data_IF_826930049069
#
_entry.id   IF_826930049069
#
_cell.length_a   1.000
_cell.length_b   1.000
_cell.length_c   1.000
_cell.angle_alpha   90.00
_cell.angle_beta   90.00
_cell.angle_gamma   90.00
#
_symmetry.space_group_name_H-M   'P 1'
#
loop_
_entity.id
_entity.type
_entity.pdbx_description
1 polymer ?
#
# COMPACT_ATOMS: atom_id res chain seq x y z
N UNK A 1 1.82 -3.48 65.57
CA UNK A 1 0.21 -4.04 65.90
C UNK A 1 0.13 -4.72 65.25
N UNK A 2 -0.53 -5.68 65.11
CA UNK A 2 -1.25 -6.61 64.42
C UNK A 2 -1.20 -6.93 62.48
N UNK A 3 -0.48 -7.35 62.01
CA UNK A 3 -0.92 -9.01 61.86
C UNK A 3 -1.80 -9.32 60.45
N UNK A 4 -1.45 -9.59 59.58
CA UNK A 4 -1.00 -10.56 59.16
C UNK A 4 -2.55 -11.67 57.50
N UNK A 5 -2.04 -11.56 56.79
CA UNK A 5 -2.10 -13.00 56.25
C UNK A 5 -2.43 -13.07 54.87
N UNK A 6 -1.81 -13.59 53.97
CA UNK A 6 -2.14 -14.58 53.15
C UNK A 6 -2.20 -16.17 53.26
N UNK A 7 -3.07 -16.84 53.00
CA UNK A 7 -2.35 -18.00 52.24
C UNK A 7 -3.05 -18.42 51.02
N UNK A 8 -2.41 -19.24 50.22
CA UNK A 8 -2.40 -20.16 49.28
C UNK A 8 -3.37 -21.28 49.52
N UNK A 9 -3.96 -21.94 48.02
CA UNK A 9 -4.06 -23.37 48.08
C UNK A 9 -5.03 -24.11 46.98
N UNK A 10 -5.18 -24.71 46.22
CA UNK A 10 -5.21 -25.57 45.18
C UNK A 10 -6.49 -26.18 44.81
N UNK A 11 -6.65 -26.83 43.28
CA UNK A 11 -7.86 -27.21 42.54
C UNK A 11 -8.46 -28.53 43.68
N UNK A 12 -9.64 -29.21 43.00
CA UNK A 12 -9.35 -29.86 41.34
C UNK A 12 -10.67 -30.16 40.95
N UNK A 13 -10.66 -30.30 39.55
CA UNK A 13 -11.49 -31.01 38.57
C UNK A 13 -13.12 -31.08 38.53
N UNK A 14 -14.07 -30.86 37.22
CA UNK A 14 -14.79 -31.93 36.66
C UNK A 14 -15.08 -31.35 35.74
N UNK A 15 -14.83 -32.98 34.63
CA UNK A 15 -15.13 -33.05 33.36
C UNK A 15 -16.98 -33.27 33.26
N UNK A 16 -17.05 -32.77 32.49
CA UNK A 16 -18.81 -32.72 32.24
C UNK A 16 -19.10 -32.56 30.62
N UNK A 17 -19.42 -34.10 30.23
CA UNK A 17 -19.70 -34.56 28.84
C UNK A 17 -21.04 -34.19 28.54
N UNK A 18 -21.49 -33.67 27.50
CA UNK A 18 -22.90 -34.48 27.10
C UNK A 18 -22.67 -33.29 25.99
N UNK A 19 -22.90 -34.24 24.14
CA UNK A 19 -23.37 -36.11 23.63
C UNK A 19 -24.89 -35.05 23.79
N UNK A 20 -24.94 -34.11 22.33
CA UNK A 20 -26.63 -34.14 21.96
C UNK A 20 -25.89 -34.83 20.57
N UNK A 21 -26.26 -36.54 19.70
CA UNK A 21 -26.73 -36.87 18.41
C UNK A 21 -27.71 -35.71 17.72
N UNK A 22 -27.39 -35.76 16.78
CA UNK A 22 -28.55 -35.54 15.55
C UNK A 22 -27.84 -36.11 14.57
N UNK A 23 -28.65 -37.05 14.03
CA UNK A 23 -28.40 -38.00 13.29
C UNK A 23 -28.18 -36.88 11.53
N UNK A 24 -27.59 -38.10 10.98
CA UNK A 24 -26.77 -37.95 9.18
C UNK A 24 -27.96 -38.40 8.53
N UNK A 25 -28.26 -37.71 7.09
CA UNK A 25 -28.80 -38.13 6.28
C UNK A 25 -27.51 -37.64 5.10
N UNK A 26 -27.20 -38.92 4.66
CA UNK A 26 -26.21 -39.22 3.64
C UNK A 26 -26.73 -38.65 2.05
N UNK A 27 -26.09 -37.67 1.50
CA UNK A 27 -26.01 -38.00 0.15
C UNK A 27 -24.30 -38.13 -0.35
N UNK A 28 -24.62 -39.13 -1.09
CA UNK A 28 -22.65 -39.94 -0.76
C UNK A 28 -22.01 -39.11 -2.64
N UNK A 29 -20.58 -39.03 -2.33
CA UNK A 29 -19.50 -39.03 -3.74
C UNK A 29 -19.69 -37.88 -4.00
N UNK A 30 -18.86 -36.81 -4.21
CA UNK A 30 -17.51 -37.06 -5.35
C UNK A 30 -16.39 -36.51 -4.93
N UNK A 31 -14.84 -37.32 -4.41
CA UNK A 31 -13.81 -36.42 -4.68
C UNK A 31 -13.82 -35.65 -6.03
N UNK A 32 -14.00 -34.98 -6.10
CA UNK A 32 -13.43 -34.10 -7.71
C UNK A 32 -11.93 -33.47 -7.04
N UNK A 33 -10.91 -34.29 -7.27
CA UNK A 33 -9.32 -33.41 -7.65
C UNK A 33 -9.40 -33.33 -8.59
N UNK A 34 -9.50 -31.36 -8.05
CA UNK A 34 -8.91 -30.59 -9.22
C UNK A 34 -7.49 -30.75 -8.89
N UNK A 35 -6.65 -31.55 -8.98
CA UNK A 35 -5.55 -31.56 -9.69
C UNK A 35 -5.44 -30.98 -10.25
N UNK A 36 -5.37 -29.71 -11.27
CA UNK A 36 -5.08 -28.57 -12.10
C UNK A 36 -3.44 -28.72 -12.25
N UNK A 37 -3.10 -29.35 -13.55
CA UNK A 37 -2.05 -28.85 -14.42
C UNK A 37 -1.37 -27.52 -13.56
N UNK A 38 -0.08 -27.74 -13.22
CA UNK A 38 0.93 -26.60 -12.80
C UNK A 38 0.47 -25.52 -14.30
N UNK A 39 0.77 -25.95 -15.64
CA UNK A 39 0.34 -24.99 -17.03
C UNK A 39 -0.20 -24.76 -17.53
N UNK A 40 -1.58 -24.45 -16.75
CA UNK A 40 -3.09 -23.48 -17.02
C UNK A 40 -2.39 -22.60 -15.86
N UNK A 41 -2.37 -22.66 -14.79
CA UNK A 41 -2.14 -21.60 -13.72
C UNK A 41 -0.52 -21.09 -13.84
N UNK A 42 0.01 -21.17 -14.56
CA UNK A 42 0.81 -20.29 -15.05
C UNK A 42 1.07 -19.43 -16.54
N UNK A 43 -0.14 -20.02 -17.22
CA UNK A 43 -0.72 -19.37 -18.20
C UNK A 43 -1.93 -18.38 -17.83
N UNK A 44 -2.85 -18.62 -17.04
CA UNK A 44 -3.83 -17.44 -16.19
C UNK A 44 -2.87 -16.56 -15.50
N UNK A 45 -1.83 -17.21 -14.86
CA UNK A 45 -1.07 -16.08 -13.51
C UNK A 45 -0.01 -15.25 -14.95
N UNK A 46 0.57 -15.72 -16.04
CA UNK A 46 1.07 -14.97 -17.28
C UNK A 46 0.08 -14.17 -17.89
N UNK A 47 -0.99 -13.98 -17.93
CA UNK A 47 -1.90 -13.27 -18.85
C UNK A 47 -2.64 -12.34 -17.82
N UNK A 48 -2.81 -12.65 -16.26
CA UNK A 48 -3.40 -11.68 -15.26
C UNK A 48 -1.78 -10.68 -15.42
N UNK A 49 -0.98 -10.93 -14.93
CA UNK A 49 0.53 -10.30 -15.07
C UNK A 49 0.70 -9.06 -16.27
N UNK A 50 0.28 -10.04 -17.29
CA UNK A 50 0.35 -9.17 -18.47
C UNK A 50 -0.24 -8.21 -18.71
N UNK A 51 -1.76 -8.31 -18.22
CA UNK A 51 -3.30 -7.42 -18.45
C UNK A 51 -2.56 -6.14 -17.15
N UNK A 52 -1.74 -6.68 -15.90
CA UNK A 52 -1.55 -5.66 -15.20
C UNK A 52 -0.68 -4.76 -15.29
N UNK A 53 0.48 -5.17 -16.32
CA UNK A 53 1.60 -4.38 -16.82
C UNK A 53 1.01 -3.53 -17.96
N UNK A 54 -0.09 -4.25 -18.97
CA UNK A 54 -1.00 -3.20 -19.61
C UNK A 54 -1.61 -2.17 -18.93
N UNK A 55 -2.09 -2.17 -17.75
CA UNK A 55 -2.51 -1.21 -17.23
C UNK A 55 -1.93 -0.02 -16.37
N UNK A 56 -1.13 -1.12 -15.83
CA UNK A 56 0.22 0.64 -15.21
C UNK A 56 0.70 1.15 -16.48
N UNK A 57 1.17 0.65 -17.86
CA UNK A 57 1.58 1.54 -18.87
C UNK A 57 0.46 2.51 -18.99
N UNK A 58 -0.83 2.02 -19.66
CA UNK A 58 -2.07 2.76 -19.62
C UNK A 58 -2.00 4.07 -18.78
N UNK A 59 -1.75 3.62 -17.35
CA UNK A 59 -1.81 4.87 -16.43
C UNK A 59 -0.51 6.00 -16.25
N UNK A 60 0.53 5.20 -16.70
CA UNK A 60 1.74 6.48 -16.96
C UNK A 60 1.28 7.30 -18.31
N UNK A 61 0.68 6.27 -19.15
CA UNK A 61 0.75 7.47 -20.37
C UNK A 61 -0.63 8.33 -20.07
N UNK A 62 -1.47 8.03 -19.28
CA UNK A 62 -2.93 9.10 -18.85
C UNK A 62 -1.72 9.89 -17.83
N UNK A 63 -1.23 9.81 -16.90
CA UNK A 63 -0.20 10.61 -16.50
C UNK A 63 0.83 11.60 -17.06
N UNK A 64 1.39 11.13 -17.94
CA UNK A 64 1.99 12.14 -18.89
C UNK A 64 1.22 13.06 -19.88
N UNK A 65 -0.19 12.53 -20.53
CA UNK A 65 -0.96 13.67 -21.10
C UNK A 65 -1.58 14.90 -19.89
N UNK A 66 -1.78 14.55 -19.22
CA UNK A 66 -2.35 15.14 -17.70
C UNK A 66 -1.02 16.40 -17.33
N UNK A 67 -0.26 15.57 -17.31
CA UNK A 67 1.41 16.57 -17.20
C UNK A 67 1.46 18.29 -18.11
N UNK A 68 0.55 17.50 -19.36
CA UNK A 68 0.31 18.71 -20.51
C UNK A 68 -0.24 20.16 -19.96
N UNK A 69 -1.42 19.56 -18.96
CA UNK A 69 -2.15 21.05 -18.48
C UNK A 69 -2.07 21.19 -17.16
N UNK A 70 -0.73 20.72 -16.19
CA UNK A 70 -0.15 21.37 -15.09
C UNK A 70 1.26 21.75 -15.27
N UNK A 71 1.66 22.99 -14.32
CA UNK A 71 2.88 23.44 -13.79
C UNK A 71 3.60 22.19 -12.93
N UNK A 72 4.73 22.62 -12.90
CA UNK A 72 5.23 21.92 -11.17
C UNK A 72 4.85 22.80 -10.13
N UNK A 73 4.61 23.46 -9.76
CA UNK A 73 3.81 24.43 -8.72
C UNK A 73 2.92 23.45 -8.35
N UNK A 74 1.80 23.50 -9.98
CA UNK A 74 0.67 22.83 -9.22
C UNK A 74 1.08 21.38 -9.06
N UNK A 75 2.03 20.40 -9.24
CA UNK A 75 2.13 19.29 -9.04
C UNK A 75 2.28 19.75 -7.51
N UNK A 76 3.39 20.10 -6.90
CA UNK A 76 3.93 20.06 -5.71
C UNK A 76 2.11 20.19 -5.01
N UNK A 77 1.26 21.11 -5.41
CA UNK A 77 0.34 21.38 -4.84
C UNK A 77 -0.44 19.90 -4.59
N UNK A 78 -0.70 18.94 -5.75
CA UNK A 78 -0.98 18.46 -5.64
C UNK A 78 -0.98 16.66 -4.83
N UNK A 79 0.71 17.18 -4.59
CA UNK A 79 1.38 16.07 -3.65
C UNK A 79 1.14 16.26 -2.17
N UNK A 80 0.92 18.04 -1.97
CA UNK A 80 0.63 18.53 -0.62
C UNK A 80 -0.64 17.80 -0.29
N UNK A 81 -1.80 18.21 -1.04
CA UNK A 81 -3.20 17.88 -0.99
C UNK A 81 -3.73 16.20 -0.52
N UNK A 82 -2.71 15.26 -1.54
CA UNK A 82 -2.74 14.06 -0.97
C UNK A 82 -2.23 13.18 0.04
N UNK A 83 -0.58 14.25 0.71
CA UNK A 83 -0.43 13.96 1.91
C UNK A 83 -1.54 13.88 3.12
N UNK A 84 -1.99 15.71 2.76
CA UNK A 84 -3.48 16.04 3.67
C UNK A 84 -4.09 14.93 4.06
N UNK A 85 -5.00 14.57 2.83
CA UNK A 85 -5.73 13.13 3.04
C UNK A 85 -5.30 11.39 3.43
N UNK A 86 -3.74 11.90 3.79
CA UNK A 86 -2.80 10.45 4.05
C UNK A 86 -2.57 9.98 2.82
N UNK A 87 -2.81 9.91 1.64
CA UNK A 87 -2.56 9.36 0.23
C UNK A 87 -0.89 9.42 0.04
N UNK A 88 -0.51 8.43 -0.62
CA UNK A 88 0.89 8.91 -1.26
C UNK A 88 0.96 9.74 -2.28
N UNK A 89 2.26 10.63 -1.76
CA UNK A 89 1.61 11.64 -3.38
C UNK A 89 2.14 11.51 -4.74
N UNK A 90 2.53 9.80 -4.77
CA UNK A 90 2.44 9.69 -6.39
C UNK A 90 0.98 9.45 -7.06
N UNK A 91 0.90 10.11 -8.06
CA UNK A 91 -0.81 9.89 -8.51
C UNK A 91 -1.39 8.88 -8.76
N UNK A 92 -0.02 8.15 -9.40
CA UNK A 92 -0.95 6.55 -9.96
C UNK A 92 -0.77 5.50 -8.63
N UNK A 93 -0.66 5.82 -7.26
CA UNK A 93 -0.40 5.05 -6.07
C UNK A 93 -1.65 5.27 -5.29
N UNK A 94 -2.27 4.16 -5.22
CA UNK A 94 -3.69 4.70 -4.24
C UNK A 94 -2.90 3.91 -3.01
N UNK A 95 -2.36 3.69 -2.58
CA UNK A 95 -1.57 3.27 -0.82
C UNK A 95 -1.83 4.71 0.16
N UNK A 96 -1.96 4.40 1.11
CA UNK A 96 -2.09 4.77 2.03
C UNK A 96 -0.87 5.32 2.92
N UNK A 97 -0.82 6.37 3.63
CA UNK A 97 0.61 6.70 4.23
C UNK A 97 0.09 6.28 5.92
N UNK A 98 0.90 5.61 6.49
CA UNK A 98 0.69 5.48 7.63
C UNK A 98 1.15 6.29 8.75
N UNK A 99 1.32 6.32 9.76
CA UNK A 99 1.83 6.70 11.03
C UNK A 99 3.00 7.93 10.67
N UNK A 100 3.02 9.22 10.01
CA UNK A 100 3.94 10.25 9.59
C UNK A 100 4.61 10.91 10.80
N UNK A 101 5.93 10.79 10.98
CA UNK A 101 6.88 11.44 11.66
C UNK A 101 6.84 12.24 12.02
N UNK A 102 6.69 13.34 12.67
CA UNK A 102 6.86 14.29 13.35
C UNK A 102 8.08 15.54 13.65
N UNK A 103 9.02 14.77 13.32
CA UNK A 103 10.55 15.13 13.16
C UNK A 103 10.49 15.44 11.71
N UNK A 104 11.49 16.72 11.55
CA UNK A 104 11.94 17.04 10.05
C UNK A 104 13.62 16.55 9.91
N UNK A 105 14.36 16.56 10.62
CA UNK A 105 15.83 15.81 10.12
C UNK A 105 15.66 14.36 10.64
N UNK A 106 16.48 13.29 10.23
CA UNK A 106 17.07 12.13 10.39
C UNK A 106 18.93 12.18 10.67
N UNK A 107 19.26 11.62 11.61
CA UNK A 107 20.66 11.87 11.53
C UNK A 107 20.92 9.99 11.35
N UNK A 108 21.80 10.05 10.26
CA UNK A 108 22.52 8.59 10.02
C UNK A 108 24.36 8.58 10.57
N UNK A 109 23.94 7.82 11.72
CA UNK A 109 25.43 7.33 12.57
C UNK A 109 26.48 6.79 11.61
N UNK A 110 26.01 6.09 10.28
CA UNK A 110 27.00 5.37 9.69
C UNK A 110 27.61 6.19 8.49
N UNK A 111 26.80 7.54 8.03
CA UNK A 111 27.29 8.07 7.09
C UNK A 111 27.69 9.42 7.87
N UNK A 112 27.85 9.61 9.39
CA UNK A 112 27.34 10.92 9.95
C UNK A 112 26.90 12.54 8.82
N UNK A 113 25.94 12.24 8.69
CA UNK A 113 25.12 13.06 7.56
C UNK A 113 23.58 13.41 8.36
N UNK A 114 23.47 14.36 8.32
CA UNK A 114 21.47 14.97 8.79
C UNK A 114 20.72 14.84 7.40
N UNK A 115 19.97 13.82 7.55
CA UNK A 115 18.73 14.11 6.03
C UNK A 115 17.57 15.02 6.39
N UNK A 116 17.47 15.95 5.60
CA UNK A 116 15.97 16.50 5.55
C UNK A 116 14.95 15.27 5.02
N UNK A 117 13.60 15.09 6.06
CA UNK A 117 12.97 13.71 5.41
C UNK A 117 11.19 14.39 5.40
N UNK A 118 11.22 15.88 5.30
CA UNK A 118 10.11 16.29 4.63
C UNK A 118 9.23 16.06 3.49
N UNK A 119 10.10 15.93 2.21
CA UNK A 119 9.59 15.77 1.24
C UNK A 119 9.37 14.20 1.33
N UNK A 120 10.50 13.30 1.67
CA UNK A 120 9.62 12.06 2.03
C UNK A 120 8.68 11.32 2.53
N UNK A 121 8.44 11.96 3.30
CA UNK A 121 6.90 11.49 4.40
C UNK A 121 6.08 11.60 3.22
N UNK A 122 5.70 12.23 2.00
CA UNK A 122 4.70 12.05 1.34
C UNK A 122 4.61 10.68 0.98
N UNK A 123 5.21 10.26 1.14
CA UNK A 123 5.17 8.88 0.01
C UNK A 123 5.28 7.57 0.48
N UNK A 124 4.81 6.29 0.02
CA UNK A 124 4.99 5.29 0.79
C UNK A 124 6.32 4.57 0.93
N UNK A 125 7.25 4.29 -0.38
CA UNK A 125 8.08 3.58 -0.48
C UNK A 125 9.15 4.77 -1.63
N UNK A 126 10.27 4.45 -1.54
CA UNK A 126 11.43 4.80 -2.07
C UNK A 126 11.30 5.00 -4.05
N UNK A 127 10.42 4.25 -4.06
CA UNK A 127 10.19 4.10 -5.26
C UNK A 127 9.59 4.94 -6.02
N UNK A 128 8.12 5.48 -5.22
CA UNK A 128 7.15 6.45 -5.10
C UNK A 128 7.33 7.37 -5.51
N UNK A 129 8.49 7.51 -4.64
CA UNK A 129 9.52 9.15 -4.34
C UNK A 129 9.77 9.49 -5.92
N UNK A 130 11.00 8.49 -6.22
CA UNK A 130 12.14 8.72 -7.16
C UNK A 130 10.52 8.76 -8.45
N UNK A 131 10.00 7.87 -8.44
CA UNK A 131 9.07 7.70 -9.62
C UNK A 131 8.15 9.47 -9.72
N UNK A 132 7.94 10.13 -8.21
CA UNK A 132 6.82 10.68 -8.17
C UNK A 132 7.81 12.40 -8.74
N UNK A 133 9.36 12.09 -8.04
CA UNK A 133 10.31 13.36 -9.05
C UNK A 133 10.94 13.19 -10.10
N UNK A 134 10.49 12.24 -10.65
CA UNK A 134 11.01 11.68 -12.43
C UNK A 134 9.87 12.41 -13.06
N UNK A 135 8.73 12.14 -12.65
CA UNK A 135 7.11 12.54 -12.99
C UNK A 135 6.96 14.48 -12.74
N UNK A 136 7.42 14.59 -11.79
CA UNK A 136 7.40 15.95 -11.75
C UNK A 136 8.55 16.71 -12.74
N UNK A 137 9.91 16.41 -13.18
CA UNK A 137 10.55 17.02 -14.42
C UNK A 137 10.49 16.88 -15.24
N UNK A 138 9.28 15.96 -15.70
CA UNK A 138 8.87 15.68 -17.26
C UNK A 138 7.10 16.82 -17.29
N UNK A 139 7.44 17.92 -16.16
CA UNK A 139 5.77 19.11 -16.40
C UNK A 139 6.71 19.88 -16.86
N UNK A 140 6.34 20.67 -18.06
CA UNK A 140 6.83 21.67 -18.78
C UNK A 140 6.49 23.27 -17.65
N UNK A 141 7.80 23.69 -17.83
CA UNK A 141 8.08 24.60 -16.83
C UNK A 141 7.01 26.01 -17.59
N UNK A 142 6.78 26.04 -18.41
CA UNK A 142 6.41 27.16 -19.64
C UNK A 142 4.81 27.23 -18.67
N UNK A 143 4.00 28.46 -18.31
CA UNK A 143 3.23 28.58 -17.63
C UNK A 143 1.98 27.94 -19.10
N UNK A 144 0.78 27.56 -18.59
CA UNK A 144 -0.38 26.55 -19.22
C UNK A 144 -1.08 27.50 -20.45
N UNK A 145 -1.52 28.84 -20.06
CA UNK A 145 -1.60 29.87 -21.04
C UNK A 145 -0.90 30.27 -21.96
N UNK A 146 0.26 29.88 -22.47
CA UNK A 146 1.52 29.93 -23.02
C UNK A 146 1.58 28.93 -24.43
N UNK A 147 1.12 27.65 -23.79
CA UNK A 147 1.31 26.66 -24.09
C UNK A 147 0.14 26.56 -25.71
N UNK A 148 -0.23 27.64 -26.49
CA UNK A 148 -1.48 27.53 -26.75
C UNK A 148 -0.85 27.75 -28.51
N UNK A 149 0.16 26.87 -28.90
CA UNK A 149 0.54 26.94 -30.31
C UNK A 149 1.25 25.22 -31.11
N UNK A 150 0.10 24.37 -29.95
CA UNK A 150 -0.09 23.09 -30.80
C UNK A 150 -1.40 22.23 -30.38
N UNK A 151 -2.15 22.76 -31.14
CA UNK A 151 -3.67 22.74 -31.34
C UNK A 151 -4.04 22.16 -32.34
#
# INVERSE_FOLDING_TARGET
MAASAAPHCLGPSARASSTHRKAAVGVGNEMCERKGNAVYRVSLGRAELEAAVQRKVECERKAVRIGMFITPAHYSDVVDERAIIKLCGYPLCRKKLGAIPKQKYKISTKTNKVYDITERKSFCSNFCYRASKFFETQIPKTPVWVREEER
#
